data_IF_297483027937
#
_entry.id   IF_297483027937
#
_cell.length_a   1.000
_cell.length_b   1.000
_cell.length_c   1.000
_cell.angle_alpha   90.00
_cell.angle_beta   90.00
_cell.angle_gamma   90.00
#
_symmetry.space_group_name_H-M   'P 1'
#
loop_
_entity.id
_entity.type
_entity.pdbx_description
1 polymer ?
#
# COMPACT_ATOMS: atom_id res chain seq x y z
N UNK A 1 14.94 -1.78 -34.80
CA UNK A 1 14.56 -2.70 -33.76
C UNK A 1 14.24 -2.42 -32.60
N UNK A 2 14.08 -1.92 -32.08
CA UNK A 2 13.53 -0.76 -30.85
C UNK A 2 13.21 -1.62 -29.74
N UNK A 3 14.02 -1.79 -28.44
CA UNK A 3 13.77 -2.77 -27.50
C UNK A 3 12.53 -1.83 -26.43
N UNK A 4 11.50 -3.17 -26.44
CA UNK A 4 10.40 -2.60 -25.62
C UNK A 4 10.86 -2.24 -24.13
N UNK A 5 11.28 -1.22 -23.09
CA UNK A 5 11.63 -1.03 -22.20
C UNK A 5 10.43 -1.59 -21.52
N UNK A 6 9.69 -2.62 -20.63
CA UNK A 6 8.80 -3.38 -20.16
C UNK A 6 9.21 -2.21 -18.88
N UNK A 7 8.42 -1.02 -18.62
CA UNK A 7 8.46 -0.58 -16.89
C UNK A 7 7.27 -0.78 -16.12
N UNK A 8 7.21 -2.35 -15.61
CA UNK A 8 6.49 -2.89 -14.98
C UNK A 8 7.42 -2.95 -13.49
N UNK A 9 6.43 -2.35 -12.88
CA UNK A 9 6.75 -2.31 -11.31
C UNK A 9 6.96 -1.06 -10.49
N UNK A 10 5.68 -0.49 -10.30
CA UNK A 10 5.42 1.00 -9.58
C UNK A 10 6.02 1.25 -8.31
N UNK A 11 7.18 2.47 -8.76
CA UNK A 11 7.83 3.03 -7.56
C UNK A 11 7.01 4.12 -7.50
N UNK A 12 6.10 4.72 -6.83
CA UNK A 12 5.20 6.12 -6.67
C UNK A 12 6.15 6.48 -5.01
N UNK A 13 7.28 7.65 -5.68
CA UNK A 13 8.09 7.61 -4.74
C UNK A 13 7.30 9.27 -4.00
N UNK A 14 6.60 9.37 -2.72
CA UNK A 14 5.66 10.27 -2.47
C UNK A 14 4.71 9.54 -1.60
N UNK A 15 3.86 8.30 -1.96
CA UNK A 15 2.95 7.41 -1.50
C UNK A 15 3.34 6.52 -1.36
N UNK A 16 4.36 5.96 -1.70
CA UNK A 16 5.03 4.59 -1.76
C UNK A 16 4.75 3.59 -0.88
N UNK A 17 4.44 3.91 0.83
CA UNK A 17 4.51 3.37 1.79
C UNK A 17 3.13 2.72 1.74
N UNK A 18 1.80 3.27 1.49
CA UNK A 18 0.73 2.74 1.41
C UNK A 18 0.52 1.91 0.33
N UNK A 19 0.90 1.84 -0.72
CA UNK A 19 0.99 1.47 -1.64
C UNK A 19 1.59 0.16 -1.37
N UNK A 20 2.74 0.22 -1.07
CA UNK A 20 3.48 -1.11 -0.81
C UNK A 20 3.11 -1.79 0.20
N UNK A 21 2.32 -1.62 1.41
CA UNK A 21 1.62 -1.81 2.31
C UNK A 21 0.41 -2.60 2.09
N UNK A 22 -0.46 -1.92 0.81
CA UNK A 22 -1.12 -2.69 -0.18
C UNK A 22 -0.90 -3.83 -0.59
N UNK A 23 0.20 -3.94 -1.74
CA UNK A 23 0.66 -5.03 -2.17
C UNK A 23 0.75 -5.79 -1.39
N UNK A 24 1.56 -6.27 -0.13
CA UNK A 24 2.50 -6.74 0.69
C UNK A 24 1.00 -7.72 1.45
N UNK A 25 0.02 -6.29 1.98
CA UNK A 25 -1.11 -6.87 2.64
C UNK A 25 -2.16 -7.86 1.74
N UNK A 26 -2.32 -7.78 0.42
CA UNK A 26 -2.92 -8.09 -0.28
C UNK A 26 -2.26 -9.56 -0.74
N UNK A 27 -0.74 -9.35 -0.90
CA UNK A 27 -0.80 -10.96 -1.22
C UNK A 27 -0.58 -11.72 -0.16
N UNK A 28 0.06 -11.40 1.20
CA UNK A 28 -0.40 -12.06 2.38
C UNK A 28 -1.97 -12.44 2.65
N UNK A 29 -3.10 -11.28 1.84
CA UNK A 29 -4.28 -11.98 2.38
C UNK A 29 -4.81 -12.94 1.72
N UNK A 30 -4.54 -12.85 0.19
CA UNK A 30 -4.90 -13.82 -0.52
C UNK A 30 -4.25 -15.39 -0.47
N UNK A 31 -3.36 -15.26 -0.14
CA UNK A 31 -2.73 -16.50 0.28
C UNK A 31 -2.76 -17.13 1.36
N UNK A 32 -3.22 -16.17 2.45
CA UNK A 32 -4.22 -16.59 3.78
C UNK A 32 -5.72 -16.93 3.45
N UNK A 33 -6.27 -16.42 2.41
CA UNK A 33 -7.87 -16.64 2.75
C UNK A 33 -7.97 -18.26 1.42
N UNK A 34 -6.78 -18.35 0.65
CA UNK A 34 -6.98 -19.56 -0.04
C UNK A 34 -6.32 -20.46 0.56
N UNK A 35 -5.39 -20.63 1.40
CA UNK A 35 -5.10 -21.39 2.95
C UNK A 35 -5.83 -21.85 3.73
N UNK A 36 -6.50 -20.88 4.36
CA UNK A 36 -6.98 -21.07 5.96
C UNK A 36 -8.64 -21.07 5.75
N UNK A 37 -9.39 -20.05 4.94
CA UNK A 37 -10.54 -19.97 4.11
C UNK A 37 -10.89 -20.28 3.17
N UNK A 38 -9.92 -20.87 2.72
CA UNK A 38 -10.75 -21.27 1.22
C UNK A 38 -11.89 -20.14 0.35
N UNK A 39 -11.51 -19.16 0.33
CA UNK A 39 -12.59 -17.40 0.60
C UNK A 39 -11.76 -16.50 0.52
N UNK A 40 -11.34 -16.54 -0.99
CA UNK A 40 -10.52 -15.48 -1.36
C UNK A 40 -11.11 -13.96 -0.98
N UNK A 41 -12.34 -13.83 -0.98
CA UNK A 41 -13.05 -12.24 -0.43
C UNK A 41 -12.88 -12.04 1.12
N UNK A 42 -12.38 -13.19 1.85
CA UNK A 42 -12.71 -13.00 3.18
C UNK A 42 -10.95 -12.93 3.00
N UNK A 43 -9.44 -13.18 2.63
CA UNK A 43 -8.30 -13.18 2.16
C UNK A 43 -8.08 -11.28 1.67
N UNK A 44 -9.31 -11.19 1.02
CA UNK A 44 -8.61 -9.72 0.13
C UNK A 44 -8.64 -8.93 1.12
N UNK A 45 -10.39 -9.04 1.81
CA UNK A 45 -10.75 -8.01 2.73
C UNK A 45 -9.97 -7.75 3.77
N UNK A 46 -9.62 -9.19 4.49
CA UNK A 46 -8.22 -8.76 5.73
C UNK A 46 -6.80 -8.34 5.32
N UNK A 47 -6.31 -8.58 3.92
CA UNK A 47 -5.38 -8.38 3.49
C UNK A 47 -5.20 -7.11 3.51
N UNK A 48 -6.01 -6.28 3.02
CA UNK A 48 -6.72 -4.53 2.34
C UNK A 48 -6.00 -4.46 3.62
N UNK A 49 -7.36 -4.19 4.71
CA UNK A 49 -7.46 -3.52 5.68
C UNK A 49 -5.94 -4.15 6.80
N UNK A 50 -5.16 -4.91 6.71
CA UNK A 50 -3.69 -4.79 7.12
C UNK A 50 -2.81 -4.35 6.25
N UNK A 51 -2.82 -4.77 5.55
CA UNK A 51 -1.82 -3.23 4.08
C UNK A 51 -1.87 -1.98 4.25
N UNK A 52 -3.23 -1.35 4.32
CA UNK A 52 -3.48 -0.21 4.53
C UNK A 52 -2.99 0.14 6.05
N UNK A 53 -3.27 -0.54 7.10
CA UNK A 53 -3.11 -0.16 8.45
C UNK A 53 -1.27 -0.08 8.44
N UNK A 54 -0.58 -0.56 8.16
CA UNK A 54 0.70 -1.14 7.88
C UNK A 54 1.34 -0.08 7.15
N UNK A 55 0.58 0.57 6.16
CA UNK A 55 0.73 2.03 4.99
C UNK A 55 0.85 2.69 5.94
N UNK A 56 -0.20 2.90 6.40
CA UNK A 56 -0.73 4.16 6.81
C UNK A 56 -0.36 4.90 8.26
N UNK A 57 0.32 3.32 9.43
CA UNK A 57 0.80 3.28 11.00
C UNK A 57 2.44 3.95 10.39
N UNK A 58 2.78 4.00 8.79
CA UNK A 58 4.17 4.04 8.53
C UNK A 58 4.00 5.87 7.72
N UNK A 59 3.12 6.01 7.39
CA UNK A 59 2.44 7.31 6.84
C UNK A 59 1.93 8.63 7.88
N UNK A 60 1.47 8.04 9.02
CA UNK A 60 0.66 8.83 10.24
C UNK A 60 2.03 9.29 11.21
N UNK A 61 2.93 8.99 11.05
CA UNK A 61 4.43 10.21 11.58
C UNK A 61 5.10 11.26 10.66
N UNK A 62 3.64 11.52 9.44
CA UNK A 62 4.28 12.40 8.43
C UNK A 62 3.35 13.36 8.73
N UNK A 63 2.90 13.81 9.83
CA UNK A 63 1.86 15.35 9.95
C UNK A 63 2.90 16.32 10.89
N UNK A 64 3.38 17.32 10.65
CA UNK A 64 2.41 18.30 10.24
C UNK A 64 2.45 19.22 8.41
N UNK A 65 1.66 19.74 7.84
CA UNK A 65 1.76 21.04 7.30
C UNK A 65 1.91 21.78 7.97
N UNK A 66 3.06 22.41 8.28
CA UNK A 66 3.10 24.01 8.84
C UNK A 66 2.83 24.94 8.42
N UNK A 67 1.98 25.16 8.57
CA UNK A 67 1.36 26.23 7.54
C UNK A 67 0.88 27.32 8.41
N UNK A 68 2.40 28.07 9.12
CA UNK A 68 2.79 28.86 9.75
C UNK A 68 2.96 29.95 8.61
N UNK A 69 1.44 30.44 7.90
CA UNK A 69 1.38 31.84 7.48
C UNK A 69 0.99 33.15 8.42
N UNK A 70 1.18 33.39 9.00
CA UNK A 70 2.02 34.64 9.66
C UNK A 70 2.02 36.07 8.94
N UNK A 71 1.89 36.91 8.89
CA UNK A 71 2.43 38.08 8.36
C UNK A 71 2.04 38.65 6.60
N UNK A 72 1.30 39.27 6.43
CA UNK A 72 1.46 40.80 6.22
C UNK A 72 -0.12 41.25 6.34
#
# INVERSE_FOLDING_TARGET
MTERKGKNGGSGSGNGDVAVGISVGTAIGVALGLTVFDNIALGIGVGMALGIALGSARRGRREPPGGSRGER
#
